data_IF_307825338617
#
_entry.id   IF_307825338617
#
_cell.length_a   1.000
_cell.length_b   1.000
_cell.length_c   1.000
_cell.angle_alpha   90.00
_cell.angle_beta   90.00
_cell.angle_gamma   90.00
#
_symmetry.space_group_name_H-M   'P 1'
#
loop_
_entity.id
_entity.type
_entity.pdbx_description
1 polymer ?
#
# COMPACT_ATOMS: atom_id res chain seq x y z
N UNK A 1 -78.29 -16.28 32.46
CA UNK A 1 -77.30 -16.67 31.20
C UNK A 1 -77.50 -16.00 29.81
N UNK A 2 -76.25 -16.32 29.81
CA UNK A 2 -75.37 -14.88 29.28
C UNK A 2 -74.68 -15.70 28.24
N UNK A 3 -75.31 -15.44 26.67
CA UNK A 3 -74.24 -15.74 25.45
C UNK A 3 -73.62 -15.29 25.32
N UNK A 4 -72.31 -15.33 24.69
CA UNK A 4 -70.91 -15.00 24.23
C UNK A 4 -70.96 -15.32 22.96
N UNK A 5 -71.44 -14.01 21.90
CA UNK A 5 -70.86 -14.95 20.81
C UNK A 5 -69.67 -14.28 20.41
N UNK A 6 -68.46 -15.00 20.52
CA UNK A 6 -67.45 -15.01 19.63
C UNK A 6 -66.94 -14.65 18.08
N UNK A 7 -67.18 -13.91 17.27
CA UNK A 7 -66.88 -13.78 15.90
C UNK A 7 -65.69 -14.35 15.36
N UNK A 8 -66.19 -15.25 14.77
CA UNK A 8 -65.03 -15.85 13.54
C UNK A 8 -64.38 -15.20 12.92
N UNK A 9 -62.94 -14.98 13.27
CA UNK A 9 -61.93 -13.94 12.24
C UNK A 9 -62.22 -14.95 10.83
N UNK A 10 -62.53 -14.60 9.83
CA UNK A 10 -62.37 -15.72 8.21
C UNK A 10 -61.10 -15.43 8.07
N UNK A 11 -60.05 -16.57 8.31
CA UNK A 11 -59.08 -17.01 7.47
C UNK A 11 -59.37 -16.95 5.99
N UNK A 12 -58.54 -15.91 5.39
CA UNK A 12 -58.31 -15.82 4.01
C UNK A 12 -57.54 -16.44 3.76
N UNK A 13 -57.83 -17.45 2.93
CA UNK A 13 -56.61 -18.09 1.71
C UNK A 13 -56.46 -17.79 0.55
N UNK A 14 -55.03 -17.56 0.45
CA UNK A 14 -54.27 -17.07 -0.63
C UNK A 14 -54.89 -17.36 -2.23
N UNK A 15 -55.08 -16.53 -3.28
CA UNK A 15 -55.19 -16.94 -4.13
C UNK A 15 -54.24 -17.62 -4.88
N UNK A 16 -54.63 -18.05 -5.94
CA UNK A 16 -53.38 -18.73 -7.09
C UNK A 16 -52.96 -17.60 -7.27
N UNK A 17 -53.96 -16.48 -7.78
CA UNK A 17 -53.08 -15.50 -8.55
C UNK A 17 -52.55 -14.24 -8.04
N UNK A 18 -52.41 -14.42 -6.49
CA UNK A 18 -51.75 -13.82 -5.61
C UNK A 18 -50.28 -14.70 -5.79
N UNK A 19 -50.16 -15.90 -5.30
CA UNK A 19 -49.04 -16.81 -5.29
C UNK A 19 -48.06 -16.62 -6.54
N UNK A 20 -48.79 -16.58 -7.89
CA UNK A 20 -47.72 -16.01 -9.46
C UNK A 20 -47.88 -14.71 -9.08
N UNK A 21 -48.20 -13.80 -8.58
CA UNK A 21 -48.10 -12.37 -9.31
C UNK A 21 -46.71 -12.10 -7.75
N UNK A 22 -46.58 -12.88 -6.76
CA UNK A 22 -45.69 -12.76 -5.69
C UNK A 22 -44.04 -13.53 -6.46
N UNK A 23 -44.30 -14.51 -6.84
CA UNK A 23 -43.22 -15.45 -7.62
C UNK A 23 -42.41 -14.59 -8.81
N UNK A 24 -43.10 -13.99 -8.99
CA UNK A 24 -42.95 -12.87 -10.72
C UNK A 24 -42.41 -11.76 -9.53
N UNK A 25 -42.61 -11.26 -8.89
CA UNK A 25 -42.04 -10.03 -7.89
C UNK A 25 -40.79 -10.16 -7.27
N UNK A 26 -41.04 -12.06 -6.79
CA UNK A 26 -39.69 -12.04 -5.95
C UNK A 26 -38.54 -12.81 -6.77
N UNK A 27 -38.85 -13.40 -8.39
CA UNK A 27 -38.20 -13.33 -9.30
C UNK A 27 -37.39 -11.84 -9.84
N UNK A 28 -37.77 -11.30 -10.18
CA UNK A 28 -37.34 -9.92 -10.86
C UNK A 28 -36.72 -8.78 -9.60
N UNK A 29 -36.79 -8.73 -8.13
CA UNK A 29 -35.93 -7.99 -7.26
C UNK A 29 -34.98 -9.04 -7.02
N UNK A 30 -34.99 -10.59 -7.18
CA UNK A 30 -33.75 -11.26 -7.25
C UNK A 30 -32.64 -11.31 -8.16
N UNK A 31 -33.75 -10.61 -9.48
CA UNK A 31 -32.43 -10.97 -10.67
C UNK A 31 -31.83 -9.17 -10.75
N UNK A 32 -32.41 -8.18 -9.82
CA UNK A 32 -31.65 -6.62 -9.68
C UNK A 32 -31.19 -7.08 -8.41
N UNK A 33 -31.17 -7.50 -7.48
CA UNK A 33 -30.58 -7.85 -6.36
C UNK A 33 -29.62 -8.41 -6.35
N UNK A 34 -29.24 -9.57 -7.31
CA UNK A 34 -28.04 -10.05 -7.76
C UNK A 34 -26.85 -9.63 -7.83
N UNK A 35 -27.34 -8.19 -9.03
CA UNK A 35 -25.98 -8.12 -9.41
C UNK A 35 -25.32 -6.55 -8.55
N UNK A 36 -26.19 -6.24 -7.59
CA UNK A 36 -26.03 -5.21 -6.21
C UNK A 36 -25.02 -6.15 -5.39
N UNK A 37 -25.53 -7.38 -5.02
CA UNK A 37 -24.80 -8.18 -4.25
C UNK A 37 -23.12 -8.25 -4.99
N UNK A 38 -22.83 -8.93 -6.25
CA UNK A 38 -22.19 -9.11 -6.68
C UNK A 38 -20.46 -8.19 -6.86
N UNK A 39 -21.22 -6.75 -6.97
CA UNK A 39 -20.72 -5.68 -7.14
C UNK A 39 -20.16 -5.49 -5.69
N UNK A 40 -20.84 -5.56 -4.64
CA UNK A 40 -20.44 -5.13 -3.21
C UNK A 40 -19.38 -5.78 -2.81
N UNK A 41 -19.29 -7.24 -3.01
CA UNK A 41 -18.31 -8.05 -2.77
C UNK A 41 -17.08 -8.12 -3.94
N UNK A 42 -16.94 -7.42 -5.00
CA UNK A 42 -16.07 -7.21 -5.92
C UNK A 42 -14.94 -5.59 -5.12
N UNK A 43 -16.24 -4.99 -5.22
CA UNK A 43 -15.45 -3.34 -4.53
C UNK A 43 -14.85 -3.43 -3.08
N UNK A 44 -15.80 -4.59 -2.47
CA UNK A 44 -14.82 -5.21 -0.64
C UNK A 44 -13.61 -5.73 -0.93
N UNK A 45 -13.57 -6.92 -1.94
CA UNK A 45 -11.79 -7.27 -2.30
C UNK A 45 -10.79 -5.77 -2.50
N UNK A 46 -11.52 -5.52 -3.00
CA UNK A 46 -10.38 -4.30 -4.04
C UNK A 46 -9.98 -3.54 -3.22
N UNK A 47 -10.63 -2.87 -1.97
CA UNK A 47 -10.03 -2.00 -1.05
C UNK A 47 -9.62 -2.85 -0.02
N UNK A 48 -9.74 -4.15 0.35
CA UNK A 48 -8.98 -5.24 1.16
C UNK A 48 -7.26 -5.21 0.41
N UNK A 49 -7.41 -5.58 -0.91
CA UNK A 49 -5.95 -5.67 -1.32
C UNK A 49 -5.25 -4.11 -1.28
N UNK A 50 -5.84 -3.64 -1.31
CA UNK A 50 -5.44 -1.81 -1.94
C UNK A 50 -4.59 -1.43 -0.50
N UNK A 51 -5.50 -1.40 0.61
CA UNK A 51 -5.33 -1.53 2.15
C UNK A 51 -4.02 -2.32 1.91
N UNK A 52 -3.75 -3.27 2.09
CA UNK A 52 -3.04 -4.32 2.28
C UNK A 52 -1.48 -3.65 1.58
N UNK A 53 -1.56 -3.36 0.59
CA UNK A 53 -0.24 -3.00 -0.37
C UNK A 53 0.09 -1.41 0.05
N UNK A 54 -0.73 -0.84 0.66
CA UNK A 54 -0.43 0.61 0.80
C UNK A 54 0.06 0.39 2.51
N UNK A 55 -0.35 -0.27 3.07
CA UNK A 55 0.60 -0.68 4.52
C UNK A 55 1.98 -0.99 4.22
N UNK A 56 2.27 -2.22 3.33
CA UNK A 56 3.30 -2.57 3.25
C UNK A 56 4.29 -1.46 2.68
N UNK A 57 4.10 -0.62 1.55
CA UNK A 57 4.70 0.12 1.01
C UNK A 57 4.89 1.47 1.90
N UNK A 58 4.38 1.66 2.64
CA UNK A 58 4.58 2.86 3.65
C UNK A 58 5.57 2.28 4.82
N UNK A 59 5.43 0.61 5.27
CA UNK A 59 6.27 0.20 6.08
C UNK A 59 7.34 0.16 5.42
N UNK A 60 7.47 0.06 4.52
CA UNK A 60 9.35 -0.37 3.32
C UNK A 60 9.65 1.65 3.51
N UNK A 61 8.97 1.89 3.21
CA UNK A 61 9.62 3.64 3.28
C UNK A 61 10.02 4.05 4.24
N UNK A 62 9.43 3.71 5.15
CA UNK A 62 9.67 4.13 6.92
C UNK A 62 10.81 3.10 6.91
N UNK A 63 10.69 2.14 7.09
CA UNK A 63 11.96 1.05 7.09
C UNK A 63 13.22 1.70 6.39
N UNK A 64 13.19 2.22 5.41
CA UNK A 64 14.03 2.63 4.58
C UNK A 64 14.73 3.78 4.66
N UNK A 65 13.83 4.88 5.00
CA UNK A 65 13.90 6.04 5.78
C UNK A 65 15.08 5.88 7.33
N UNK A 66 14.29 4.85 8.11
CA UNK A 66 15.41 5.05 9.49
C UNK A 66 16.73 4.49 9.03
N UNK A 67 16.59 3.24 7.93
CA UNK A 67 17.92 3.22 7.73
C UNK A 67 19.10 4.76 6.73
N UNK A 68 18.76 5.14 5.67
CA UNK A 68 18.90 6.68 5.33
C UNK A 68 19.64 7.15 6.76
N UNK A 69 18.82 7.27 7.38
CA UNK A 69 18.87 8.23 8.58
C UNK A 69 20.00 7.83 9.21
N UNK A 70 20.89 6.72 8.96
CA UNK A 70 22.21 5.81 9.80
C UNK A 70 23.37 5.82 8.75
N UNK A 71 23.10 7.11 7.91
CA UNK A 71 23.74 6.36 7.36
C UNK A 71 25.21 7.36 7.43
N UNK A 72 26.33 6.70 7.80
CA UNK A 72 27.94 7.04 8.03
C UNK A 72 28.31 8.74 7.58
N UNK A 73 28.57 9.59 8.23
CA UNK A 73 29.07 10.65 7.86
C UNK A 73 30.81 10.22 8.65
N UNK A 74 31.98 10.79 7.75
CA UNK A 74 32.99 10.96 8.04
C UNK A 74 33.72 12.18 8.84
N UNK A 75 32.89 13.11 8.40
CA UNK A 75 33.47 14.15 8.89
C UNK A 75 33.64 15.28 7.64
N UNK A 76 33.30 14.82 6.38
CA UNK A 76 33.47 15.58 5.02
C UNK A 76 32.35 15.20 4.22
N UNK A 77 31.96 13.57 3.76
CA UNK A 77 31.24 12.87 2.91
C UNK A 77 30.62 11.94 3.80
N UNK A 78 29.17 11.83 2.92
CA UNK A 78 28.28 10.98 3.50
C UNK A 78 29.30 9.46 2.49
N UNK A 79 29.37 8.25 3.44
CA UNK A 79 29.29 6.82 2.96
C UNK A 79 28.58 6.64 1.98
N UNK A 80 27.94 6.91 0.87
CA UNK A 80 27.45 6.30 -0.19
C UNK A 80 27.33 6.29 -1.63
N UNK A 81 27.46 5.48 -2.08
CA UNK A 81 28.21 4.64 -3.36
C UNK A 81 27.58 4.89 -4.17
N UNK A 82 26.70 5.60 -4.75
CA UNK A 82 26.26 6.65 -5.67
C UNK A 82 25.42 7.47 -5.32
N UNK A 83 25.77 8.75 -6.52
CA UNK A 83 24.91 10.04 -6.01
C UNK A 83 23.75 10.44 -7.16
N UNK A 84 23.83 9.43 -8.29
CA UNK A 84 22.94 9.76 -8.98
C UNK A 84 21.63 9.93 -8.77
N UNK A 85 20.52 11.07 -9.26
CA UNK A 85 19.10 11.20 -8.96
C UNK A 85 18.72 11.47 -10.67
N UNK A 86 17.23 10.96 -10.69
CA UNK A 86 16.91 9.92 -9.71
C UNK A 86 17.50 8.52 -9.49
N UNK A 87 17.74 7.80 -9.02
CA UNK A 87 18.27 6.64 -9.05
C UNK A 87 17.36 5.35 -8.55
N UNK A 88 17.29 4.37 -9.63
CA UNK A 88 16.50 2.94 -8.81
C UNK A 88 17.17 2.00 -7.99
N UNK A 89 18.35 2.64 -7.65
CA UNK A 89 18.84 1.21 -6.59
C UNK A 89 19.42 2.83 -5.84
N UNK A 90 20.05 2.65 -4.03
CA UNK A 90 21.19 2.95 -3.35
C UNK A 90 21.52 1.69 -2.84
N UNK A 91 23.27 2.37 -2.47
CA UNK A 91 24.09 1.60 -1.42
C UNK A 91 24.83 2.94 -0.45
N UNK A 92 24.79 2.40 0.71
CA UNK A 92 25.75 3.05 1.31
C UNK A 92 26.08 2.65 2.72
N UNK A 93 26.62 3.27 4.02
CA UNK A 93 27.12 2.14 4.78
C UNK A 93 26.32 2.89 6.51
N UNK A 94 25.89 2.06 6.65
CA UNK A 94 25.34 2.58 8.25
C UNK A 94 26.06 2.60 9.67
N UNK A 95 25.83 3.34 10.56
CA UNK A 95 26.53 2.48 11.58
C UNK A 95 25.56 2.40 12.85
N UNK A 96 25.86 1.23 13.28
CA UNK A 96 24.71 0.71 13.98
C UNK A 96 25.67 0.25 15.24
N UNK A 97 25.81 0.78 16.71
CA UNK A 97 26.43 0.60 17.64
C UNK A 97 27.64 0.30 17.76
N UNK A 98 28.15 1.51 16.67
CA UNK A 98 29.62 1.54 16.41
C UNK A 98 30.08 0.99 15.29
N UNK A 99 29.41 0.08 15.12
CA UNK A 99 29.79 -1.32 13.94
C UNK A 99 29.32 -1.12 12.95
N UNK A 100 30.55 -0.83 11.46
CA UNK A 100 29.62 -0.30 9.94
C UNK A 100 29.00 -1.51 9.21
N UNK A 101 28.42 -1.11 8.49
CA UNK A 101 27.47 -2.01 7.87
C UNK A 101 27.24 -1.57 6.72
N UNK A 102 27.17 -2.24 5.59
CA UNK A 102 26.81 -2.19 4.05
C UNK A 102 25.61 -2.86 3.93
N UNK A 103 24.59 -1.63 3.47
CA UNK A 103 23.22 -1.55 3.08
C UNK A 103 22.90 -1.41 1.92
N UNK A 104 22.52 -2.34 0.90
CA UNK A 104 22.08 -1.81 -0.52
C UNK A 104 20.51 -2.62 -0.81
N UNK A 105 19.62 -1.17 -1.24
CA UNK A 105 18.37 -1.55 -1.80
C UNK A 105 18.37 -1.34 -3.30
N UNK A 106 17.69 -2.52 -3.96
CA UNK A 106 17.34 -2.59 -4.88
C UNK A 106 15.84 -2.85 -5.25
N UNK A 107 15.25 -3.08 -6.35
CA UNK A 107 14.13 -4.20 -7.11
C UNK A 107 14.75 -5.08 -7.73
N UNK A 108 14.02 -6.12 -7.20
CA UNK A 108 14.21 -7.42 -8.53
C UNK A 108 13.26 -7.96 -8.86
N UNK A 109 12.64 -8.09 -9.93
CA UNK A 109 11.61 -8.03 -10.43
C UNK A 109 10.78 -7.08 -10.30
N UNK A 110 9.62 -7.64 -8.95
CA UNK A 110 8.47 -6.49 -8.68
C UNK A 110 8.81 -6.50 -7.41
N UNK A 111 9.98 -6.73 -6.50
CA UNK A 111 10.12 -7.05 -4.93
C UNK A 111 11.09 -6.08 -4.80
N UNK A 112 11.11 -5.33 -4.29
CA UNK A 112 11.94 -4.29 -3.00
C UNK A 112 12.54 -5.26 -2.38
N UNK A 113 14.07 -4.73 -2.31
CA UNK A 113 14.72 -5.91 -1.21
C UNK A 113 15.77 -4.46 -0.96
N UNK A 114 15.79 -5.16 0.25
CA UNK A 114 17.22 -4.35 1.58
C UNK A 114 17.79 -5.16 1.81
N UNK A 115 19.25 -5.35 1.85
CA UNK A 115 20.23 -6.44 1.72
C UNK A 115 21.35 -5.44 3.03
N UNK A 116 21.77 -6.61 3.92
CA UNK A 116 22.96 -6.11 4.82
C UNK A 116 23.98 -7.51 4.48
N UNK A 117 24.01 -8.31 2.83
CA UNK A 117 24.81 -9.14 2.67
C UNK A 117 23.76 -10.26 2.53
N UNK A 118 23.04 -10.28 2.86
CA UNK A 118 21.39 -10.94 2.49
C UNK A 118 20.36 -10.41 2.08
N UNK A 119 19.72 -10.43 0.85
CA UNK A 119 18.43 -9.52 0.54
C UNK A 119 17.20 -10.70 1.17
N UNK A 120 16.83 -9.39 2.10
CA UNK A 120 15.37 -9.58 2.55
C UNK A 120 14.23 -8.59 1.66
N UNK A 121 12.92 -8.92 1.59
CA UNK A 121 12.32 -8.39 0.61
C UNK A 121 11.45 -7.63 1.67
N UNK A 122 11.48 -6.39 1.45
CA UNK A 122 10.53 -5.03 2.29
C UNK A 122 9.25 -5.29 1.65
N UNK A 123 8.76 -4.88 0.11
CA UNK A 123 7.48 -4.97 -0.23
C UNK A 123 7.22 -5.57 -1.55
N UNK A 124 6.50 -6.13 -2.13
CA UNK A 124 6.24 -6.53 -3.50
C UNK A 124 5.59 -6.05 -4.50
N UNK A 125 4.82 -6.41 -5.68
CA UNK A 125 4.37 -5.46 -6.53
C UNK A 125 5.00 -4.27 -7.12
N UNK A 126 6.27 -4.19 -6.86
CA UNK A 126 6.59 -2.59 -7.08
C UNK A 126 6.80 -2.50 -8.47
N UNK A 127 6.05 -1.29 -9.17
CA UNK A 127 5.87 -0.82 -10.39
C UNK A 127 6.75 0.76 -10.58
N UNK A 128 7.15 1.04 -9.23
CA UNK A 128 8.10 2.12 -9.99
C UNK A 128 9.24 2.37 -8.20
N UNK A 129 10.40 2.60 -8.24
CA UNK A 129 11.62 2.72 -7.30
C UNK A 129 12.05 4.18 -7.58
N UNK A 130 12.20 4.88 -6.52
CA UNK A 130 13.46 5.99 -6.90
C UNK A 130 13.71 6.64 -5.60
N UNK A 131 15.00 7.05 -5.92
CA UNK A 131 15.97 7.86 -4.66
C UNK A 131 16.27 9.08 -5.66
N UNK A 132 16.41 10.26 -5.02
CA UNK A 132 16.86 11.64 -5.17
C UNK A 132 17.79 11.80 -3.64
N UNK A 133 18.78 12.20 -4.44
CA UNK A 133 19.91 12.83 -3.31
C UNK A 133 20.01 14.04 -3.78
N UNK A 134 19.51 15.21 -2.74
CA UNK A 134 19.18 16.66 -2.94
C UNK A 134 19.94 17.46 -1.84
N UNK A 135 20.90 18.59 -2.63
CA UNK A 135 21.86 19.23 -1.18
C UNK A 135 20.64 20.96 -0.82
N UNK A 136 21.20 21.46 -0.58
CA UNK A 136 20.22 22.48 0.50
C UNK A 136 19.08 23.33 0.02
N UNK A 137 19.32 23.65 -1.13
CA UNK A 137 18.56 24.54 -2.39
C UNK A 137 17.70 23.56 -2.82
N UNK A 138 17.37 22.28 -2.68
CA UNK A 138 16.96 20.75 -3.29
C UNK A 138 17.22 20.37 -4.80
N UNK A 139 18.13 21.59 -5.41
CA UNK A 139 18.77 20.86 -6.29
C UNK A 139 19.44 19.30 -6.17
N UNK A 140 19.99 19.05 -7.60
CA UNK A 140 20.63 17.25 -7.35
C UNK A 140 21.51 17.48 -6.41
N UNK A 141 21.99 16.76 -5.78
CA UNK A 141 23.87 16.30 -5.64
C UNK A 141 24.52 16.13 -6.24
N UNK A 142 25.76 17.42 -6.12
CA UNK A 142 26.82 16.98 -6.96
C UNK A 142 27.79 16.10 -6.81
N UNK A 143 27.97 15.99 -5.26
CA UNK A 143 28.89 15.20 -4.75
C UNK A 143 28.12 14.85 -3.26
N UNK A 144 28.65 13.73 -2.59
CA UNK A 144 28.26 13.49 -1.46
C UNK A 144 28.31 13.92 -0.07
N UNK A 145 29.63 14.95 0.11
CA UNK A 145 29.19 15.93 0.78
C UNK A 145 28.38 16.61 1.04
N UNK A 146 27.49 17.01 -0.20
CA UNK A 146 26.54 17.92 -0.46
C UNK A 146 25.19 17.67 -0.23
N UNK A 147 25.53 16.08 0.06
CA UNK A 147 23.64 15.79 0.17
C UNK A 147 23.16 16.49 1.58
N UNK A 148 21.72 16.52 1.39
CA UNK A 148 21.04 17.33 2.59
C UNK A 148 19.86 16.81 2.71
N UNK A 149 19.56 16.78 1.64
CA UNK A 149 18.39 15.49 1.87
C UNK A 149 18.16 14.18 0.70
N UNK A 150 17.55 12.89 1.32
CA UNK A 150 17.07 11.75 0.23
C UNK A 150 16.07 11.89 0.20
N UNK A 151 15.32 11.62 -0.78
CA UNK A 151 14.21 11.56 -1.07
C UNK A 151 13.53 10.02 -1.69
N UNK A 152 13.09 9.47 -1.24
CA UNK A 152 12.70 8.38 -1.68
C UNK A 152 10.80 8.04 -2.13
N UNK A 153 10.79 7.81 -3.61
CA UNK A 153 9.51 7.45 -3.73
C UNK A 153 9.09 5.82 -4.39
N UNK A 154 8.44 5.55 -3.44
CA UNK A 154 7.97 4.05 -3.92
C UNK A 154 6.44 3.71 -4.26
N UNK A 155 6.30 3.18 -5.85
CA UNK A 155 5.11 3.29 -6.34
C UNK A 155 4.60 1.60 -6.07
N UNK A 156 3.67 0.95 -5.91
CA UNK A 156 3.42 -0.15 -5.50
C UNK A 156 1.97 -0.31 -6.75
N UNK A 157 1.81 -1.31 -7.42
CA UNK A 157 0.36 -1.56 -8.28
C UNK A 157 -0.07 -2.59 -8.03
N UNK A 158 -1.21 -3.36 -7.34
CA UNK A 158 -2.02 -3.98 -7.73
C UNK A 158 -2.47 -4.85 -8.47
N UNK A 159 -1.42 -6.17 -8.52
CA UNK A 159 -1.91 -6.91 -9.95
C UNK A 159 -3.42 -7.25 -10.11
N UNK A 160 -4.65 -7.35 -9.12
CA UNK A 160 -6.07 -7.51 -8.99
C UNK A 160 -6.78 -6.81 -9.83
N UNK A 161 -6.35 -5.26 -8.90
CA UNK A 161 -7.49 -3.97 -9.17
C UNK A 161 -6.49 -3.30 -10.44
N UNK A 162 -5.03 -3.35 -10.66
CA UNK A 162 -4.51 -2.46 -11.65
C UNK A 162 -4.28 -0.73 -10.46
N UNK A 163 -4.70 -1.16 -9.52
CA UNK A 163 -4.11 0.30 -8.78
C UNK A 163 -3.01 0.67 -8.50
N UNK A 164 -2.72 1.55 -8.49
CA UNK A 164 -1.75 2.35 -7.76
C UNK A 164 -1.33 3.13 -7.03
N UNK A 165 -0.60 2.61 -6.12
CA UNK A 165 0.05 3.72 -4.72
C UNK A 165 1.52 4.21 -4.96
N UNK A 166 1.40 5.18 -4.68
CA UNK A 166 2.80 6.17 -4.05
C UNK A 166 3.18 6.61 -3.41
N UNK A 167 3.62 6.37 -2.37
CA UNK A 167 4.41 6.77 -1.03
C UNK A 167 5.98 7.31 -1.44
N UNK A 168 6.10 8.18 -0.74
CA UNK A 168 7.16 9.22 -0.87
C UNK A 168 7.25 9.90 0.32
N UNK A 169 8.53 10.05 0.72
CA UNK A 169 9.20 10.21 1.53
C UNK A 169 10.79 10.96 1.44
N UNK A 170 10.51 12.34 2.35
CA UNK A 170 11.88 13.22 2.54
C UNK A 170 12.85 12.69 3.64
N UNK A 171 13.62 12.56 3.70
CA UNK A 171 14.51 11.96 5.03
C UNK A 171 15.95 13.21 5.38
N UNK A 172 15.85 14.27 5.66
CA UNK A 172 16.98 14.78 6.27
C UNK A 172 17.97 13.95 6.50
N UNK A 173 19.39 14.18 6.19
CA UNK A 173 20.55 13.64 6.95
C UNK A 173 21.16 14.36 7.72
N UNK A 174 21.63 14.00 8.80
CA UNK A 174 22.39 14.35 10.17
C UNK A 174 23.73 14.78 9.63
N UNK A 175 23.73 16.35 9.41
CA UNK A 175 25.32 16.58 9.52
C UNK A 175 25.53 16.34 10.97
N UNK A 176 26.78 15.98 10.85
CA UNK A 176 27.65 16.05 12.24
C UNK A 176 27.64 16.69 13.27
#
# INVERSE_FOLDING_TARGET
MIRTTRSPFLQRGFTLMELVIVVVVLGFLSAVGSTMIVDTFKTTKMVYASQSAATQARYAVERLAREIRQVKYTGSNYVIGSITSPASSASFTNVINGVEQAVSVDVNGTDLRLSYGAPLVLCGNVSGFTVNYLQLDNSAATSTANVRFVVISLTVTDGTSGQSITERLRVALRSS
#
